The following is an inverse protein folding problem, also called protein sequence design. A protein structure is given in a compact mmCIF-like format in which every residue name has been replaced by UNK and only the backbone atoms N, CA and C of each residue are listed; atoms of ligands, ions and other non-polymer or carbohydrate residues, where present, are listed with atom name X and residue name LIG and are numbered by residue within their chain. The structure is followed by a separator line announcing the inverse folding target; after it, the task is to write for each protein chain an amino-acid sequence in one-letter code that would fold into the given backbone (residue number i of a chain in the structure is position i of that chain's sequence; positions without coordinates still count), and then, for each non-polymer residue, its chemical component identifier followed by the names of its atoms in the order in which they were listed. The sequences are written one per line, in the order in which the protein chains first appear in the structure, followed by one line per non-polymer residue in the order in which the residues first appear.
data_IF_089103460637
#
_entry.id   IF_089103460637
#
_cell.length_a   1.000
_cell.length_b   1.000
_cell.length_c   1.000
_cell.angle_alpha   90.00
_cell.angle_beta   90.00
_cell.angle_gamma   90.00
#
_symmetry.space_group_name_H-M   'P 1'
#
loop_
_entity.id
_entity.type
_entity.pdbx_description
1 polymer ?
#
# COMPACT_ATOMS: atom_id res chain seq x y z
N UNK A 1 -0.62 0.72 -19.53
CA UNK A 1 -0.57 -0.87 -18.62
C UNK A 1 0.95 -0.77 -18.02
N UNK A 2 1.76 -0.10 -18.60
CA UNK A 2 2.58 -0.31 -17.43
C UNK A 2 2.68 0.84 -16.62
N UNK A 3 2.18 1.99 -16.30
CA UNK A 3 1.33 3.05 -14.94
C UNK A 3 1.02 2.32 -13.81
N UNK A 4 -0.12 1.43 -14.25
CA UNK A 4 -0.65 0.37 -13.50
C UNK A 4 -0.13 -0.66 -12.60
N UNK A 5 0.72 -1.00 -13.46
CA UNK A 5 1.99 -1.90 -12.39
C UNK A 5 2.89 -1.23 -12.17
N UNK A 6 3.47 -0.09 -12.41
CA UNK A 6 4.21 0.78 -11.60
C UNK A 6 3.80 1.34 -10.49
N UNK A 7 2.45 1.73 -10.50
CA UNK A 7 1.46 1.77 -9.29
C UNK A 7 1.07 0.49 -8.25
N UNK A 8 0.98 -0.44 -8.83
CA UNK A 8 0.82 -2.02 -8.22
C UNK A 8 2.22 -2.09 -7.57
N UNK A 9 3.43 -2.24 -8.07
CA UNK A 9 4.78 -1.85 -7.23
C UNK A 9 5.33 -0.70 -6.14
N UNK A 10 4.45 0.40 -6.24
CA UNK A 10 4.59 1.38 -5.56
C UNK A 10 3.85 1.12 -4.23
N UNK A 11 2.81 0.71 -4.13
CA UNK A 11 2.33 0.36 -3.23
C UNK A 11 2.49 -0.68 -2.64
N UNK A 12 3.36 -1.70 -3.71
CA UNK A 12 3.27 -3.02 -2.51
C UNK A 12 4.64 -2.74 -1.57
N UNK A 13 5.91 -1.69 -2.10
CA UNK A 13 7.25 -1.13 -1.26
C UNK A 13 6.57 0.12 -0.64
N UNK A 14 5.78 0.42 -0.71
CA UNK A 14 4.64 1.25 0.67
C UNK A 14 3.97 0.20 1.61
N UNK A 15 3.78 -0.45 1.45
CA UNK A 15 3.28 -1.62 2.21
C UNK A 15 4.29 -2.48 3.06
N UNK A 16 5.44 -2.62 2.61
CA UNK A 16 6.96 -3.42 3.23
C UNK A 16 7.51 -2.22 3.33
N UNK A 17 7.00 -1.51 3.66
CA UNK A 17 7.83 0.06 4.29
C UNK A 17 7.50 -0.02 5.65
N UNK A 18 5.82 0.02 5.91
CA UNK A 18 5.11 -0.37 6.75
C UNK A 18 4.83 -1.36 7.61
N UNK A 19 5.38 -2.67 7.15
CA UNK A 19 5.46 -3.97 7.61
C UNK A 19 6.79 -3.87 8.40
N UNK A 20 8.03 -3.52 7.85
CA UNK A 20 8.82 -3.93 8.27
C UNK A 20 9.87 -2.53 9.40
N UNK A 21 9.25 -1.45 8.85
CA UNK A 21 9.55 -0.18 8.93
C UNK A 21 8.45 0.45 10.49
N UNK A 22 7.41 0.04 10.93
CA UNK A 22 6.49 -0.04 11.42
C UNK A 22 7.40 0.74 12.90
N UNK A 23 8.31 -0.14 13.32
CA UNK A 23 8.88 0.72 14.47
C UNK A 23 9.86 2.23 14.49
N UNK A 24 10.36 2.08 13.17
CA UNK A 24 10.90 3.30 12.51
C UNK A 24 10.05 4.40 12.22
N UNK A 25 9.23 4.15 11.72
CA UNK A 25 8.06 4.85 11.63
C UNK A 25 7.27 5.70 12.54
N UNK A 26 7.20 4.64 13.75
CA UNK A 26 6.80 5.20 15.18
C UNK A 26 7.82 5.78 16.00
N UNK A 27 9.04 5.47 16.20
CA UNK A 27 10.25 6.41 16.76
C UNK A 27 10.29 7.79 16.07
N UNK A 28 10.07 8.26 14.10
CA UNK A 28 10.25 8.63 13.60
C UNK A 28 9.20 9.81 14.16
N UNK A 29 7.99 9.00 13.94
CA UNK A 29 6.71 10.08 14.35
C UNK A 29 6.73 10.79 16.16
N UNK A 30 7.17 9.86 16.95
CA UNK A 30 7.63 10.55 18.28
C UNK A 30 8.40 11.60 18.30
N UNK A 31 9.51 11.24 17.45
CA UNK A 31 10.52 12.31 17.46
C UNK A 31 9.56 13.66 16.39
N UNK A 32 9.50 13.37 15.84
CA UNK A 32 8.64 14.63 15.05
C UNK A 32 7.74 14.96 15.68
N UNK A 33 6.48 14.29 16.39
CA UNK A 33 5.40 14.75 17.23
C UNK A 33 5.90 16.09 18.20
N UNK A 34 7.13 15.00 19.35
CA UNK A 34 7.78 15.69 20.50
C UNK A 34 8.61 17.28 19.78
N UNK A 35 9.02 17.48 18.71
CA UNK A 35 9.88 18.57 18.28
C UNK A 35 8.98 19.60 17.47
N UNK A 36 7.75 19.05 17.26
CA UNK A 36 6.93 20.20 16.06
C UNK A 36 5.97 20.49 17.01
N UNK A 37 4.90 19.51 17.47
CA UNK A 37 3.77 19.49 18.26
C UNK A 37 3.66 19.71 20.08
N UNK A 38 4.67 18.98 20.68
CA UNK A 38 4.98 19.40 21.99
C UNK A 38 4.21 18.51 22.57
N UNK A 39 3.78 17.18 21.89
CA UNK A 39 3.06 16.35 22.77
C UNK A 39 3.65 14.84 23.03
N UNK A 40 3.20 14.47 24.10
CA UNK A 40 3.73 13.02 24.17
C UNK A 40 3.04 12.18 23.86
N UNK A 41 3.58 11.48 22.51
CA UNK A 41 2.84 10.45 21.56
C UNK A 41 3.75 9.00 22.39
N UNK A 42 2.65 8.55 23.34
CA UNK A 42 3.21 7.17 23.62
C UNK A 42 2.25 5.91 22.86
N UNK A 43 3.25 5.64 21.93
CA UNK A 43 2.52 4.16 20.75
C UNK A 43 2.49 3.04 21.33
N UNK A 44 1.48 2.97 22.38
CA UNK A 44 0.94 1.73 23.34
C UNK A 44 1.14 0.70 22.22
N UNK A 45 1.51 -0.92 22.57
CA UNK A 45 1.95 -1.91 22.29
C UNK A 45 1.11 -2.37 21.08
N UNK A 46 0.03 -2.11 20.65
CA UNK A 46 -0.73 -2.66 19.59
C UNK A 46 -1.09 -1.74 18.48
N UNK A 47 -0.02 -0.47 18.54
CA UNK A 47 -0.42 0.91 17.49
C UNK A 47 0.55 0.26 16.64
N UNK A 48 2.09 -0.73 16.96
CA UNK A 48 2.79 -1.33 15.48
C UNK A 48 2.20 -2.42 14.76
N UNK A 49 1.25 -2.77 15.82
CA UNK A 49 0.35 -3.92 14.95
C UNK A 49 -0.50 -3.72 14.20
N UNK A 50 -1.02 -2.14 14.29
CA UNK A 50 -1.48 -1.71 13.24
C UNK A 50 -0.98 -1.00 12.25
N UNK A 51 0.09 -0.52 12.43
CA UNK A 51 0.65 0.16 11.45
C UNK A 51 1.48 -1.27 10.50
N UNK A 52 1.31 -1.82 11.09
CA UNK A 52 1.73 -3.83 10.36
C UNK A 52 0.49 -4.05 9.25
N UNK A 53 -0.29 -3.93 10.05
CA UNK A 53 -1.90 -4.74 9.27
C UNK A 53 -1.82 -3.60 8.01
N UNK A 54 -1.83 -2.19 8.50
CA UNK A 54 -1.74 -1.00 7.23
C UNK A 54 -0.99 -1.70 5.96
N UNK A 55 0.25 -2.17 6.35
CA UNK A 55 1.13 -2.40 5.98
C UNK A 55 1.11 -3.39 4.53
N UNK A 56 0.74 -4.81 5.31
CA UNK A 56 -0.48 -6.12 4.75
C UNK A 56 -1.07 -5.40 3.80
N UNK A 57 -1.92 -4.46 4.21
CA UNK A 57 -3.50 -4.47 3.42
C UNK A 57 -2.46 -3.29 1.89
N UNK A 58 -1.44 -2.62 2.03
CA UNK A 58 -0.93 -1.99 0.77
C UNK A 58 -0.32 -2.95 0.27
N UNK A 59 0.49 -4.09 0.65
CA UNK A 59 1.29 -4.99 0.01
C UNK A 59 -0.21 -6.36 -0.53
N UNK A 60 -0.98 -6.60 0.06
CA UNK A 60 -2.30 -7.41 -0.82
C UNK A 60 -2.55 -6.21 -1.84
N UNK A 61 -3.08 -5.06 -1.53
CA UNK A 61 -3.80 -4.42 -2.66
C UNK A 61 -3.04 -4.01 -4.22
N UNK A 62 -1.54 -3.72 -3.55
CA UNK A 62 -0.28 -3.80 -4.43
C UNK A 62 -0.58 -4.62 -5.69
N UNK A 63 -0.31 -6.03 -4.77
CA UNK A 63 0.20 -7.17 -5.42
C UNK A 63 -1.05 -7.39 -6.15
N UNK A 64 -2.49 -7.05 -5.98
CA UNK A 64 -3.63 -7.67 -6.71
C UNK A 64 -3.66 -6.44 -7.74
N UNK A 65 -3.66 -5.27 -7.31
CA UNK A 65 -2.73 -4.48 -8.43
C UNK A 65 -1.76 -5.14 -9.81
N UNK A 66 -0.85 -5.25 -9.26
CA UNK A 66 0.55 -5.57 -10.53
C UNK A 66 -0.24 -7.32 -11.33
N UNK A 67 -0.96 -8.04 -10.70
CA UNK A 67 -1.46 -8.77 -10.92
C UNK A 67 -1.84 -9.00 -11.61
N UNK A 68 -3.39 -8.08 -11.62
CA UNK A 68 -4.95 -8.12 -12.34
C UNK A 68 -4.16 -6.25 -13.02
N UNK A 69 -3.60 -5.88 -13.25
CA UNK A 69 -3.17 -5.15 -14.52
C UNK A 69 -3.06 -5.45 -15.74
N UNK A 70 -3.32 -6.60 -15.86
CA UNK A 70 -3.04 -7.54 -16.70
C UNK A 70 -4.77 -7.34 -17.40
N UNK A 71 -5.09 -6.35 -17.56
CA UNK A 71 -6.84 -6.16 -17.84
C UNK A 71 -6.88 -7.44 -18.85
N UNK A 72 -8.06 -8.12 -17.95
CA UNK A 72 -8.77 -8.88 -18.87
C UNK A 72 -9.44 -8.13 -20.52
N UNK A 73 -8.61 -9.42 -21.62
CA UNK A 73 -9.22 -8.80 -22.95
C UNK A 73 -10.87 -9.11 -22.64
N UNK A 74 -11.12 -7.40 -22.99
CA UNK A 74 -12.73 -7.20 -23.25
C UNK A 74 -13.03 -8.17 -24.87
N UNK A 75 -13.19 -9.05 -24.82
CA UNK A 75 -13.72 -9.85 -26.28
C UNK A 75 -14.44 -8.51 -26.95
N UNK A 76 -13.96 -8.08 -27.94
CA UNK A 76 -14.77 -7.41 -28.79
C UNK A 76 -15.24 -8.12 -29.96
N UNK A 77 -15.50 -9.56 -29.18
CA UNK A 77 -16.02 -11.04 -30.39
C UNK A 77 -17.67 -10.57 -30.38
N UNK A 78 -18.06 -9.49 -29.96
CA UNK A 78 -19.51 -9.40 -30.41
C UNK A 78 -20.22 -8.94 -31.25
N UNK A 79 -19.40 -7.93 -32.56
CA UNK A 79 -19.29 -6.83 -33.71
C UNK A 79 -19.33 -7.45 -34.67
N UNK A 80 -19.56 -9.00 -35.23
CA UNK A 80 -19.68 -9.23 -36.62
C UNK A 80 -20.22 -10.43 -36.40
N UNK A 81 -21.54 -10.60 -36.75
CA UNK A 81 -22.87 -10.94 -36.91
C UNK A 81 -23.74 -9.99 -37.38
N UNK A 82 -23.52 -9.03 -38.07
CA UNK A 82 -24.56 -8.67 -39.02
C UNK A 82 -24.02 -9.19 -40.51
N UNK A 83 -24.34 -9.85 -40.96
CA UNK A 83 -24.00 -10.69 -42.20
C UNK A 83 -25.14 -10.88 -42.77
#
# INVERSE_FOLDING_TARGET
MLRTRLLGVGLVAAGLLHLLGADRLLDLGETMYGVVLDVDFDPGRTAAWRVRGVGLLFVAAGAHLAYHGRVVPRDEAGRREDG
#
